data_IF_316119093977
#
_entry.id   IF_316119093977
#
_cell.length_a   1.000
_cell.length_b   1.000
_cell.length_c   1.000
_cell.angle_alpha   90.00
_cell.angle_beta   90.00
_cell.angle_gamma   90.00
#
_symmetry.space_group_name_H-M   'P 1'
#
loop_
_entity.id
_entity.type
_entity.pdbx_description
1 polymer ?
#
# COMPACT_ATOMS: atom_id res chain seq x y z
N UNK A 1 16.46 -28.10 -14.59
CA UNK A 1 15.85 -27.14 -12.95
C UNK A 1 16.99 -26.23 -12.15
N UNK A 2 17.55 -25.35 -13.19
CA UNK A 2 18.85 -24.56 -12.79
C UNK A 2 18.62 -23.34 -12.96
N UNK A 3 17.81 -22.74 -13.75
CA UNK A 3 17.51 -21.25 -14.26
C UNK A 3 16.59 -19.92 -13.48
N UNK A 4 15.92 -20.50 -13.31
CA UNK A 4 15.18 -19.59 -11.89
C UNK A 4 16.11 -18.78 -10.80
N UNK A 5 16.75 -19.52 -10.09
CA UNK A 5 17.81 -19.48 -8.80
C UNK A 5 18.28 -18.67 -9.25
N UNK A 6 19.57 -18.71 -10.65
CA UNK A 6 20.82 -18.44 -10.71
C UNK A 6 21.00 -16.60 -11.42
N UNK A 7 19.17 -16.66 -12.22
CA UNK A 7 18.71 -15.56 -12.52
C UNK A 7 17.99 -14.32 -11.39
N UNK A 8 18.01 -14.73 -10.17
CA UNK A 8 17.32 -13.94 -8.90
C UNK A 8 18.94 -13.40 -8.43
N UNK A 9 19.52 -14.67 -8.39
CA UNK A 9 21.27 -13.84 -7.32
C UNK A 9 21.68 -12.93 -8.48
N UNK A 10 21.68 -13.21 -9.97
CA UNK A 10 22.73 -11.56 -10.62
C UNK A 10 21.84 -10.65 -10.94
N UNK A 11 20.31 -10.86 -10.49
CA UNK A 11 19.57 -9.69 -10.49
C UNK A 11 20.10 -8.94 -8.97
N UNK A 12 20.21 -9.68 -8.19
CA UNK A 12 20.56 -9.04 -6.72
C UNK A 12 22.27 -8.62 -6.84
N UNK A 13 23.17 -9.43 -7.08
CA UNK A 13 23.99 -9.11 -7.37
C UNK A 13 24.28 -7.35 -7.98
N UNK A 14 23.58 -7.44 -9.25
CA UNK A 14 23.76 -6.41 -9.98
C UNK A 14 22.76 -4.88 -8.63
N UNK A 15 21.98 -4.86 -8.33
CA UNK A 15 21.20 -4.09 -7.70
C UNK A 15 22.49 -3.48 -6.18
N UNK A 16 23.03 -4.93 -5.89
CA UNK A 16 24.34 -4.48 -5.28
C UNK A 16 25.98 -3.97 -5.61
N UNK A 17 25.91 -3.77 -6.34
CA UNK A 17 26.81 -3.40 -7.62
C UNK A 17 26.42 -1.91 -8.14
N UNK A 18 25.15 -1.35 -8.29
CA UNK A 18 24.86 -0.36 -8.48
C UNK A 18 24.88 0.49 -7.47
N UNK A 19 25.10 0.37 -6.53
CA UNK A 19 25.41 1.00 -4.56
C UNK A 19 26.26 1.48 -4.52
N UNK A 20 27.78 1.49 -5.59
CA UNK A 20 28.73 1.89 -5.07
C UNK A 20 29.17 2.52 -6.48
N UNK A 21 28.14 3.99 -6.63
CA UNK A 21 28.67 4.69 -7.23
C UNK A 21 28.12 6.04 -6.69
N UNK A 22 29.23 7.26 -6.66
CA UNK A 22 29.31 8.06 -5.82
C UNK A 22 28.38 9.01 -5.89
N UNK A 23 27.71 9.34 -4.46
CA UNK A 23 27.15 10.97 -4.24
C UNK A 23 26.02 11.42 -4.87
N UNK A 24 25.52 10.36 -5.01
CA UNK A 24 24.04 11.24 -6.22
C UNK A 24 22.69 10.02 -5.58
N UNK A 25 22.70 9.64 -4.66
CA UNK A 25 21.48 9.09 -4.55
C UNK A 25 20.62 9.74 -3.24
N UNK A 26 21.42 10.79 -2.36
CA UNK A 26 20.97 11.83 -1.46
C UNK A 26 19.98 12.60 -2.09
N UNK A 27 19.79 12.99 -2.92
CA UNK A 27 19.00 14.25 -3.53
C UNK A 27 18.29 13.74 -4.34
N UNK A 28 17.54 12.46 -4.55
CA UNK A 28 16.71 12.62 -5.56
C UNK A 28 15.05 11.30 -5.18
N UNK A 29 15.51 11.41 -3.60
CA UNK A 29 14.29 11.42 -2.99
C UNK A 29 13.70 12.38 -2.24
N UNK A 30 13.05 12.97 -2.85
CA UNK A 30 12.56 14.34 -2.01
C UNK A 30 11.45 13.70 -1.02
N UNK A 31 11.95 14.38 0.12
CA UNK A 31 11.21 14.22 1.28
C UNK A 31 9.73 14.02 0.59
N UNK A 32 9.53 12.59 1.37
CA UNK A 32 8.39 11.90 1.25
C UNK A 32 7.48 11.90 2.49
N UNK A 33 6.83 13.97 2.83
CA UNK A 33 6.31 14.33 3.72
C UNK A 33 5.04 14.21 2.84
N UNK A 34 4.43 13.20 2.54
CA UNK A 34 2.96 13.36 2.19
C UNK A 34 2.90 12.61 1.18
N UNK A 35 1.68 12.24 0.89
CA UNK A 35 0.55 10.80 0.10
C UNK A 35 0.67 12.30 -1.09
N UNK A 36 1.21 11.65 -2.03
CA UNK A 36 0.85 12.59 -3.58
C UNK A 36 -0.26 12.70 -4.08
N UNK A 37 -1.33 11.77 -3.76
CA UNK A 37 -2.81 11.65 -4.15
C UNK A 37 -3.69 12.62 -3.55
N UNK A 38 -2.87 12.73 -2.38
CA UNK A 38 -3.59 14.20 -1.58
C UNK A 38 -3.57 15.16 -1.77
N UNK A 39 -2.43 15.67 -2.53
CA UNK A 39 -2.20 16.95 -2.84
C UNK A 39 -2.89 17.48 -4.32
N UNK A 40 -2.80 16.42 -5.47
CA UNK A 40 -3.36 16.07 -6.37
C UNK A 40 -5.12 16.17 -6.86
N UNK A 41 -5.51 14.93 -5.76
CA UNK A 41 -6.99 14.76 -5.77
C UNK A 41 -7.87 15.50 -4.61
N UNK A 42 -6.91 15.89 -3.69
CA UNK A 42 -7.72 16.46 -2.35
C UNK A 42 -8.42 14.93 -1.87
N UNK A 43 -9.37 14.90 -0.99
CA UNK A 43 -10.27 13.78 -0.08
C UNK A 43 -10.26 12.63 -0.96
N UNK A 44 -10.29 11.44 -0.25
CA UNK A 44 -10.82 10.29 -1.00
C UNK A 44 -12.26 10.57 -0.75
N UNK A 45 -13.32 11.01 0.25
CA UNK A 45 -13.92 11.01 0.08
C UNK A 45 -15.07 11.95 -1.06
N UNK A 46 -14.08 12.92 -1.19
CA UNK A 46 -14.51 13.96 -1.87
C UNK A 46 -14.50 13.59 -3.50
N UNK A 47 -12.99 13.39 -3.68
CA UNK A 47 -12.63 13.04 -5.14
C UNK A 47 -12.99 11.62 -5.55
N UNK A 48 -13.19 10.54 -4.79
CA UNK A 48 -13.86 9.25 -5.46
C UNK A 48 -14.77 9.26 -4.30
N UNK A 49 -15.63 9.80 -4.28
CA UNK A 49 -16.82 9.12 -3.26
C UNK A 49 -17.60 7.58 -3.40
N UNK A 50 -17.94 6.98 -5.09
CA UNK A 50 -18.69 6.00 -5.02
C UNK A 50 -17.26 4.47 -5.09
N UNK A 51 -16.11 4.76 -5.14
CA UNK A 51 -15.19 3.92 -4.67
C UNK A 51 -14.73 4.17 -3.29
N UNK A 52 -14.80 4.95 -2.54
CA UNK A 52 -14.38 5.00 -1.44
C UNK A 52 -15.73 4.42 -0.27
N UNK A 53 -17.03 4.68 -1.05
CA UNK A 53 -17.95 4.03 -0.35
C UNK A 53 -18.12 2.35 -0.44
N UNK A 54 -17.76 2.01 -1.61
CA UNK A 54 -17.75 0.75 -1.86
C UNK A 54 -16.06 -0.01 -1.35
N UNK A 55 -15.02 0.47 -0.93
CA UNK A 55 -14.43 0.34 -0.17
C UNK A 55 -14.48 0.13 1.57
N UNK A 56 -15.48 1.06 2.27
CA UNK A 56 -16.44 0.78 3.58
C UNK A 56 -17.49 -0.60 3.58
N UNK A 57 -18.32 0.09 2.64
CA UNK A 57 -19.13 -1.71 2.69
C UNK A 57 -18.71 -2.82 2.63
N UNK A 58 -17.42 -2.95 1.83
CA UNK A 58 -16.59 -4.25 2.10
C UNK A 58 -16.21 -4.64 3.05
N UNK A 59 -15.45 -3.47 4.06
CA UNK A 59 -14.86 -3.81 5.20
C UNK A 59 -15.97 -4.28 6.44
N UNK A 60 -16.76 -3.23 6.67
CA UNK A 60 -18.01 -3.75 7.09
C UNK A 60 -19.20 -4.76 7.06
N UNK A 61 -19.19 -5.16 5.45
CA UNK A 61 -19.64 -6.60 5.07
C UNK A 61 -18.67 -7.66 5.49
N UNK A 62 -17.42 -7.84 6.04
CA UNK A 62 -17.00 -8.64 6.06
C UNK A 62 -16.06 -8.55 7.88
N UNK A 63 -17.00 -7.79 8.26
CA UNK A 63 -16.37 -7.52 9.74
C UNK A 63 -15.44 -7.00 10.55
N UNK A 64 -15.04 -6.16 9.39
CA UNK A 64 -13.73 -5.15 10.32
C UNK A 64 -14.55 -3.68 10.78
N UNK A 65 -13.75 -3.21 12.24
CA UNK A 65 -14.47 -2.36 12.85
C UNK A 65 -13.64 -1.25 11.89
N UNK A 66 -14.51 -0.44 12.23
CA UNK A 66 -14.50 1.18 11.02
C UNK A 66 -14.00 2.21 12.49
N UNK A 67 -13.11 2.56 12.35
CA UNK A 67 -12.35 4.08 13.93
C UNK A 67 -11.83 5.51 13.18
N UNK A 68 -12.82 5.83 13.16
CA UNK A 68 -12.74 7.19 12.58
C UNK A 68 -11.49 8.33 13.40
N UNK A 69 -10.90 8.91 12.90
CA UNK A 69 -9.30 9.43 13.53
C UNK A 69 -8.63 10.19 12.79
N UNK A 70 -8.61 11.88 12.67
CA UNK A 70 -8.47 12.26 12.51
C UNK A 70 -6.85 12.45 11.94
N UNK A 71 -6.19 12.57 10.82
CA UNK A 71 -4.41 12.47 10.65
C UNK A 71 -4.18 11.08 10.97
N UNK A 72 -4.68 10.10 11.14
CA UNK A 72 -4.53 8.72 11.18
C UNK A 72 -4.98 8.00 10.24
N UNK A 73 -4.49 7.20 9.70
CA UNK A 73 -5.03 5.66 8.43
C UNK A 73 -3.97 4.67 9.01
N UNK A 74 -4.79 3.14 8.74
CA UNK A 74 -3.97 2.34 8.82
C UNK A 74 -4.92 1.12 8.98
N UNK A 75 -4.48 0.07 8.74
CA UNK A 75 -5.02 -1.03 8.93
C UNK A 75 -4.50 -1.95 10.42
N UNK A 76 -5.43 -2.67 11.06
CA UNK A 76 -4.96 -3.37 12.07
C UNK A 76 -5.18 -4.69 12.44
N UNK A 77 -4.49 -5.31 12.27
CA UNK A 77 -4.61 -6.94 11.86
C UNK A 77 -5.13 -7.99 13.03
N UNK A 78 -6.10 -8.20 13.17
CA UNK A 78 -6.27 -9.06 14.75
C UNK A 78 -6.30 -10.55 14.33
N UNK A 79 -5.49 -11.43 15.03
CA UNK A 79 -5.62 -13.05 14.97
C UNK A 79 -7.26 -13.32 14.94
N UNK A 80 -6.87 -14.05 13.84
CA UNK A 80 -8.12 -15.30 13.73
C UNK A 80 -9.21 -14.08 13.26
N UNK A 81 -9.46 -13.24 12.96
CA UNK A 81 -10.53 -12.16 12.86
C UNK A 81 -10.15 -10.90 12.04
N UNK A 82 -11.37 -9.96 11.44
CA UNK A 82 -10.81 -9.37 10.12
C UNK A 82 -10.16 -7.67 11.13
N UNK A 83 -9.78 -8.06 12.00
CA UNK A 83 -9.06 -6.21 12.72
C UNK A 83 -9.66 -5.24 12.11
N UNK A 84 -9.15 -4.46 12.78
CA UNK A 84 -10.08 -2.46 12.77
C UNK A 84 -8.95 -2.11 11.45
N UNK A 85 -10.05 -0.81 10.89
CA UNK A 85 -9.05 -0.23 9.97
C UNK A 85 -9.94 1.21 10.51
N UNK A 86 -8.28 1.61 10.89
CA UNK A 86 -8.31 3.20 11.52
C UNK A 86 -8.30 4.17 10.22
N UNK A 87 -9.29 5.13 10.00
CA UNK A 87 -9.78 5.86 9.06
C UNK A 87 -9.71 7.23 9.18
N UNK A 88 -8.63 7.95 8.53
CA UNK A 88 -8.53 9.31 8.41
C UNK A 88 -9.52 9.99 7.34
N UNK A 89 -10.66 10.35 7.91
CA UNK A 89 -11.59 11.26 7.00
C UNK A 89 -11.35 12.17 6.00
N UNK A 90 -9.87 12.18 6.10
CA UNK A 90 -9.16 13.60 5.31
C UNK A 90 -7.74 12.53 4.54
N UNK A 91 -7.87 11.26 4.70
CA UNK A 91 -7.04 10.66 3.82
C UNK A 91 -7.46 10.89 1.98
N UNK A 92 -6.63 10.49 1.27
CA UNK A 92 -6.72 10.37 -0.12
C UNK A 92 -7.55 8.89 -0.58
N UNK A 93 -7.59 8.67 -1.36
CA UNK A 93 -8.57 7.92 -2.14
C UNK A 93 -7.10 6.79 -2.30
N UNK A 94 -6.05 7.05 -2.94
CA UNK A 94 -4.62 6.06 -2.76
C UNK A 94 -4.30 5.19 -1.56
N UNK A 95 -4.10 6.41 -0.25
CA UNK A 95 -4.00 5.89 1.25
C UNK A 95 -4.92 5.33 1.18
N UNK A 96 -6.56 4.95 1.34
CA UNK A 96 -7.46 4.28 1.83
C UNK A 96 -7.06 2.89 0.88
N UNK A 97 -6.70 2.99 -0.30
CA UNK A 97 -6.20 1.61 -1.05
C UNK A 97 -5.16 0.62 -0.72
N UNK A 98 -4.37 1.57 0.00
CA UNK A 98 -3.47 0.82 0.52
C UNK A 98 -3.50 0.37 1.70
N UNK A 99 -4.17 0.40 2.40
CA UNK A 99 -4.60 -0.09 3.68
C UNK A 99 -5.97 -1.10 3.45
N UNK A 100 -6.72 -0.41 2.58
CA UNK A 100 -7.42 -1.89 2.55
C UNK A 100 -6.89 -3.18 1.60
N UNK A 101 -5.71 -2.99 0.79
CA UNK A 101 -5.15 -3.84 0.08
C UNK A 101 -4.05 -5.22 1.63
N UNK A 102 -3.61 -4.28 2.88
CA UNK A 102 -3.51 -5.02 3.46
C UNK A 102 -4.54 -6.32 4.08
N UNK A 103 -6.06 -5.66 4.67
CA UNK A 103 -6.63 -6.08 4.67
C UNK A 103 -6.90 -7.50 3.95
N UNK A 104 -7.18 -7.05 2.45
CA UNK A 104 -7.01 -7.74 1.42
C UNK A 104 -6.26 -9.50 1.69
N UNK A 105 -5.09 -9.12 1.89
CA UNK A 105 -3.92 -9.95 2.29
C UNK A 105 -3.76 -10.48 3.62
N UNK A 106 -4.47 -9.44 4.06
CA UNK A 106 -4.34 -10.40 5.61
C UNK A 106 -5.27 -11.01 6.08
N UNK A 107 -6.54 -11.17 5.45
CA UNK A 107 -7.83 -12.22 4.66
C UNK A 107 -7.61 -13.27 4.15
N UNK A 108 -6.36 -13.04 3.00
CA UNK A 108 -6.09 -14.00 2.15
C UNK A 108 -5.05 -14.75 2.90
N UNK A 109 -4.76 -14.66 3.72
CA UNK A 109 -3.33 -15.08 4.73
C UNK A 109 -4.45 -16.35 6.03
N UNK A 110 -5.79 -16.00 6.52
CA UNK A 110 -6.48 -16.57 7.49
C UNK A 110 -6.24 -15.50 8.78
N UNK A 111 -5.85 -14.48 8.17
CA UNK A 111 -5.84 -13.31 9.60
C UNK A 111 -4.81 -14.09 11.03
N UNK A 112 -3.68 -14.02 10.20
CA UNK A 112 -2.35 -14.33 11.17
C UNK A 112 -2.40 -13.58 12.17
N UNK A 113 -2.46 -11.92 12.02
CA UNK A 113 -2.52 -10.80 13.40
C UNK A 113 -1.13 -10.49 12.95
N UNK A 114 -0.90 -9.19 13.34
CA UNK A 114 0.01 -8.66 13.87
C UNK A 114 1.31 -9.40 14.11
N UNK A 115 1.76 -10.42 15.07
CA UNK A 115 2.61 -10.86 15.44
C UNK A 115 3.46 -11.66 14.34
N UNK A 116 2.74 -12.21 13.30
CA UNK A 116 3.18 -12.91 11.81
C UNK A 116 4.06 -12.20 11.14
N UNK A 117 3.33 -10.30 11.11
CA UNK A 117 3.96 -9.33 10.37
C UNK A 117 4.99 -8.71 10.72
N UNK A 118 5.46 -9.38 12.20
CA UNK A 118 6.62 -8.84 13.20
C UNK A 118 7.47 -9.90 13.07
N UNK A 119 7.52 -11.29 12.80
CA UNK A 119 8.05 -12.08 12.72
C UNK A 119 8.93 -12.92 11.09
N UNK A 120 8.08 -12.59 9.94
CA UNK A 120 8.36 -12.59 9.15
C UNK A 120 8.33 -11.65 8.17
N UNK A 121 10.09 -10.83 7.82
CA UNK A 121 10.23 -9.69 6.92
C UNK A 121 9.82 -10.03 5.42
N UNK A 122 9.70 -11.40 4.96
CA UNK A 122 9.69 -11.13 3.54
C UNK A 122 8.00 -11.24 3.54
N UNK A 123 6.76 -11.63 4.65
CA UNK A 123 5.60 -11.83 4.18
C UNK A 123 5.65 -10.20 4.66
N UNK A 124 5.76 -9.50 5.43
CA UNK A 124 6.14 -7.76 5.50
C UNK A 124 6.22 -7.15 4.11
N UNK A 125 7.12 -7.51 3.95
CA UNK A 125 7.62 -6.81 2.64
C UNK A 125 6.40 -7.45 1.31
N UNK A 126 6.04 -8.32 0.96
CA UNK A 126 5.18 -8.94 0.08
C UNK A 126 3.61 -7.61 0.72
N UNK A 127 3.49 -8.10 1.70
CA UNK A 127 1.92 -7.34 1.97
C UNK A 127 2.42 -5.70 1.37
N UNK A 128 3.12 -4.96 1.75
CA UNK A 128 3.93 -3.41 1.66
C UNK A 128 4.00 -3.45 -0.10
N UNK A 129 4.46 -4.31 -0.92
CA UNK A 129 4.78 -4.15 -2.07
C UNK A 129 3.35 -4.32 -2.91
N UNK A 130 2.42 -4.92 -2.49
CA UNK A 130 1.06 -5.16 -2.88
C UNK A 130 0.11 -3.87 -3.21
N UNK A 131 0.63 -3.36 -1.58
CA UNK A 131 -0.04 -2.22 -1.11
C UNK A 131 0.15 -1.11 -2.28
N UNK A 132 1.33 -0.78 -2.34
CA UNK A 132 2.06 0.33 -3.34
C UNK A 132 1.72 0.07 -4.75
N UNK A 133 2.16 -1.36 -5.20
CA UNK A 133 1.85 -1.68 -6.50
C UNK A 133 -0.25 -1.02 -6.98
N UNK A 134 -1.14 -0.79 -5.54
CA UNK A 134 -2.18 -0.24 -5.90
C UNK A 134 -1.88 1.15 -5.94
N UNK A 135 -1.54 1.96 -5.85
CA UNK A 135 -1.11 3.42 -5.68
C UNK A 135 -0.82 3.62 -6.99
N UNK A 136 0.78 2.86 -7.24
CA UNK A 136 1.25 2.94 -8.78
C UNK A 136 -0.31 2.35 -9.88
N UNK A 137 -0.80 1.60 -9.65
CA UNK A 137 -1.92 1.46 -10.58
C UNK A 137 -2.37 2.52 -10.72
N UNK A 138 -3.39 3.44 -9.52
CA UNK A 138 -4.09 4.56 -9.69
C UNK A 138 -3.41 5.52 -10.71
N UNK A 139 -1.68 5.51 -10.11
CA UNK A 139 -1.34 6.83 -10.75
C UNK A 139 -0.81 6.53 -12.32
N UNK A 140 -0.69 5.27 -12.65
CA UNK A 140 -0.51 5.02 -13.82
C UNK A 140 -1.86 5.39 -15.25
N UNK A 141 -2.96 5.14 -14.31
CA UNK A 141 -4.34 5.15 -15.17
C UNK A 141 -4.22 6.52 -15.21
N UNK A 142 -4.25 7.57 -14.17
CA UNK A 142 -4.46 9.25 -13.92
C UNK A 142 -3.57 9.60 -15.51
N UNK A 143 -1.98 9.11 -15.31
CA UNK A 143 -0.91 9.35 -16.41
C UNK A 143 -1.41 8.78 -18.02
N UNK A 144 -2.47 8.10 -18.28
CA UNK A 144 -3.15 7.40 -19.40
C UNK A 144 -3.87 8.30 -19.99
N UNK A 145 -4.82 8.64 -18.61
CA UNK A 145 -6.49 10.13 -19.00
C UNK A 145 -5.72 11.19 -19.63
N UNK A 146 -4.70 11.78 -19.39
CA UNK A 146 -3.84 12.79 -19.54
C UNK A 146 -3.67 13.01 -20.65
N UNK A 147 -3.01 11.82 -21.22
CA UNK A 147 -2.74 11.37 -22.80
C UNK A 147 -3.53 11.24 -23.61
N UNK A 148 -4.64 11.27 -23.16
CA UNK A 148 -6.16 11.04 -24.32
C UNK A 148 -6.60 12.56 -24.33
N UNK A 149 -6.21 13.38 -23.38
CA UNK A 149 -6.71 14.77 -23.75
C UNK A 149 -5.84 15.54 -24.25
#
# INVERSE_FOLDING_TARGET
MRSAVHKSIEFRDKLRAQKKGDGAFESGLGKFEGDPARDYYGSGKDSHPAEWQAIIDDLKANGVEIKYREGNLAYSPEKGRPGQMILDPDASYSALKHEYQHYLDDKANGHPGFSEYLKNQDFQAEMEINAYNKEIELANELELLKKMN
#
